data_IF_064446203864
#
_entry.id   IF_064446203864
#
_cell.length_a   1.000
_cell.length_b   1.000
_cell.length_c   1.000
_cell.angle_alpha   90.00
_cell.angle_beta   90.00
_cell.angle_gamma   90.00
#
_symmetry.space_group_name_H-M   'P 1'
#
loop_
_entity.id
_entity.type
_entity.pdbx_description
1 polymer ?
#
# COMPACT_ATOMS: atom_id res chain seq x y z
N UNK A 1 15.38 -12.89 -6.82
CA UNK A 1 13.68 -13.41 -7.00
C UNK A 1 12.88 -14.11 -7.23
N UNK A 2 12.03 -14.98 -6.55
CA UNK A 2 11.30 -15.96 -6.88
C UNK A 2 10.22 -15.37 -8.00
N UNK A 3 9.34 -16.34 -9.07
CA UNK A 3 8.70 -16.14 -9.93
C UNK A 3 7.42 -15.08 -9.05
N UNK A 4 6.87 -15.68 -7.68
CA UNK A 4 6.58 -14.79 -7.32
C UNK A 4 6.40 -13.40 -6.69
N UNK A 5 7.91 -12.93 -6.35
CA UNK A 5 8.56 -12.27 -6.17
C UNK A 5 8.44 -10.78 -8.05
N UNK A 6 8.87 -11.55 -8.74
CA UNK A 6 8.86 -10.77 -10.09
C UNK A 6 6.79 -10.42 -10.31
N UNK A 7 6.35 -11.39 -10.23
CA UNK A 7 5.02 -11.10 -10.39
C UNK A 7 4.38 -10.25 -9.22
N UNK A 8 4.50 -10.00 -8.06
CA UNK A 8 3.84 -8.90 -7.12
C UNK A 8 4.85 -8.01 -7.56
N UNK A 9 5.55 -7.15 -8.14
CA UNK A 9 6.65 -6.51 -8.51
C UNK A 9 5.70 -5.99 -9.89
N UNK A 10 5.28 -6.55 -11.18
CA UNK A 10 4.65 -6.36 -12.01
C UNK A 10 3.12 -5.39 -12.07
N UNK A 11 2.67 -6.53 -10.91
CA UNK A 11 1.23 -6.14 -9.96
C UNK A 11 1.54 -4.83 -9.19
N UNK A 12 2.53 -4.39 -8.34
CA UNK A 12 2.84 -2.92 -8.22
C UNK A 12 3.14 -2.26 -8.99
N UNK A 13 3.73 -2.20 -9.51
CA UNK A 13 4.22 -1.57 -10.89
C UNK A 13 2.40 -0.71 -11.77
N UNK A 14 1.81 -1.79 -11.92
CA UNK A 14 0.67 -1.41 -12.46
C UNK A 14 -0.45 -1.09 -11.77
N UNK A 15 -0.25 -1.19 -10.53
CA UNK A 15 -0.90 -0.74 -9.16
C UNK A 15 -0.73 0.81 -9.21
N UNK A 16 0.90 1.35 -9.04
CA UNK A 16 0.60 2.53 -8.52
C UNK A 16 0.88 3.87 -9.92
N UNK A 17 0.84 3.14 -11.14
CA UNK A 17 0.92 4.03 -12.13
C UNK A 17 -0.98 4.07 -12.25
N UNK A 18 -1.52 3.02 -12.37
CA UNK A 18 -2.99 3.17 -12.51
C UNK A 18 -3.69 3.86 -11.21
N UNK A 19 -3.26 4.13 -10.41
CA UNK A 19 -3.74 4.81 -9.21
C UNK A 19 -3.67 6.23 -8.95
N UNK A 20 -1.90 6.24 -9.53
CA UNK A 20 -1.81 7.67 -9.51
C UNK A 20 -3.24 8.78 -11.32
N UNK A 21 -2.77 7.75 -11.81
CA UNK A 21 -3.73 8.19 -13.07
C UNK A 21 -5.36 8.26 -12.70
N UNK A 22 -5.92 7.42 -11.88
CA UNK A 22 -7.13 7.51 -11.12
C UNK A 22 -7.75 8.64 -10.50
N UNK A 23 -6.47 9.76 -9.91
CA UNK A 23 -6.40 10.78 -8.85
C UNK A 23 -6.63 11.59 -9.65
N UNK A 24 -6.15 11.94 -10.99
CA UNK A 24 -5.96 12.95 -11.77
C UNK A 24 -6.90 12.83 -12.66
N UNK A 25 -7.92 11.77 -13.10
CA UNK A 25 -9.17 12.10 -13.67
C UNK A 25 -10.56 12.49 -13.22
N UNK A 26 -11.01 13.04 -14.14
CA UNK A 26 -12.56 13.24 -13.72
C UNK A 26 -13.38 12.09 -13.39
N UNK A 27 -14.06 12.30 -11.80
CA UNK A 27 -14.33 10.84 -11.44
C UNK A 27 -15.78 10.71 -12.10
N UNK A 28 -16.17 9.51 -11.95
CA UNK A 28 -17.75 8.97 -12.54
C UNK A 28 -17.37 8.71 -14.10
N UNK A 29 -15.85 9.28 -15.03
CA UNK A 29 -16.10 8.95 -16.34
C UNK A 29 -15.89 7.42 -16.47
N UNK A 30 -16.21 7.07 -17.86
CA UNK A 30 -15.73 6.16 -18.40
C UNK A 30 -14.75 5.60 -18.00
N UNK A 31 -13.48 6.61 -18.03
CA UNK A 31 -12.17 6.34 -18.21
C UNK A 31 -11.56 6.08 -16.79
N UNK A 32 -12.20 6.84 -15.93
CA UNK A 32 -12.04 6.92 -14.15
C UNK A 32 -12.47 5.64 -13.79
N UNK A 33 -13.80 4.85 -14.17
CA UNK A 33 -14.08 3.59 -13.50
C UNK A 33 -13.02 2.23 -14.39
N UNK A 34 -12.66 2.30 -16.04
CA UNK A 34 -11.75 1.67 -16.72
C UNK A 34 -10.58 1.46 -15.80
N UNK A 35 -9.52 2.77 -15.38
CA UNK A 35 -8.49 2.80 -14.68
C UNK A 35 -8.57 2.45 -13.17
N UNK A 36 -9.86 2.48 -12.70
CA UNK A 36 -10.38 2.41 -11.48
C UNK A 36 -10.03 0.86 -11.07
N UNK A 37 -10.82 0.32 -12.22
CA UNK A 37 -10.76 -1.62 -12.17
C UNK A 37 -9.18 -1.89 -12.00
N UNK A 38 -8.25 -1.33 -13.49
CA UNK A 38 -7.12 -1.82 -13.30
C UNK A 38 -6.35 -1.41 -12.20
N UNK A 39 -6.31 -0.72 -11.37
CA UNK A 39 -6.17 -0.56 -10.05
C UNK A 39 -6.47 -1.49 -9.37
N UNK A 40 -7.82 -1.83 -8.96
CA UNK A 40 -8.39 -2.64 -7.84
C UNK A 40 -7.55 -4.07 -8.27
N UNK A 41 -7.70 -4.29 -9.46
CA UNK A 41 -7.31 -5.64 -9.59
C UNK A 41 -5.86 -6.27 -9.57
N UNK A 42 -4.67 -4.77 -9.86
CA UNK A 42 -3.36 -5.40 -9.75
C UNK A 42 -3.64 -4.90 -8.18
N UNK A 43 -4.05 -4.00 -7.53
CA UNK A 43 -3.76 -4.27 -6.03
C UNK A 43 -4.15 -4.92 -5.26
N UNK A 44 -4.94 -5.71 -5.58
CA UNK A 44 -5.69 -7.17 -5.32
C UNK A 44 -4.57 -8.45 -5.37
N UNK A 45 -3.95 -8.87 -6.61
CA UNK A 45 -2.71 -9.33 -6.92
C UNK A 45 -1.83 -9.08 -5.93
N UNK A 46 -0.90 -7.48 -5.91
CA UNK A 46 -0.18 -7.24 -4.97
C UNK A 46 -0.52 -8.32 -3.35
N UNK A 47 -2.03 -7.34 -3.08
CA UNK A 47 -2.12 -8.52 -1.44
C UNK A 47 -2.08 -9.35 -1.76
N UNK A 48 -2.60 -10.19 -2.58
CA UNK A 48 -2.64 -11.83 -2.72
C UNK A 48 -1.28 -12.54 -2.24
N UNK A 49 -0.39 -11.81 -3.85
CA UNK A 49 1.14 -12.14 -3.59
C UNK A 49 2.44 -11.85 -2.43
N UNK A 50 1.42 -10.78 -1.83
CA UNK A 50 2.33 -10.38 -0.52
C UNK A 50 1.85 -11.53 0.49
N UNK A 51 0.75 -11.97 0.97
CA UNK A 51 0.67 -12.52 1.99
C UNK A 51 1.27 -14.34 1.19
N UNK A 52 2.43 -14.49 0.76
CA UNK A 52 2.68 -15.40 0.29
C UNK A 52 4.32 -15.30 -0.18
N UNK A 53 4.63 -14.30 0.33
CA UNK A 53 5.96 -13.49 0.14
C UNK A 53 7.27 -13.55 1.57
N UNK A 54 7.74 -14.27 1.95
CA UNK A 54 8.57 -14.18 3.33
C UNK A 54 9.69 -14.09 3.93
N UNK A 55 10.40 -13.95 2.08
CA UNK A 55 11.90 -13.57 1.81
C UNK A 55 12.73 -12.67 3.29
N UNK A 56 11.52 -11.63 3.81
CA UNK A 56 11.90 -10.79 4.99
C UNK A 56 12.82 -11.34 5.96
N UNK A 57 11.53 -12.03 6.79
CA UNK A 57 11.99 -12.81 8.10
C UNK A 57 11.53 -14.43 8.01
N UNK A 58 11.98 -14.85 7.00
CA UNK A 58 11.42 -16.09 7.26
C UNK A 58 9.94 -16.73 7.30
N UNK A 59 9.22 -15.37 7.58
CA UNK A 59 7.36 -15.69 8.27
C UNK A 59 6.93 -14.42 8.19
N UNK A 60 5.81 -14.48 8.83
CA UNK A 60 5.08 -13.29 8.68
C UNK A 60 5.03 -12.26 9.61
N UNK A 61 5.27 -11.00 9.04
CA UNK A 61 5.92 -9.81 9.36
C UNK A 61 5.22 -8.50 8.86
N UNK A 62 5.72 -7.12 9.50
CA UNK A 62 5.15 -5.75 9.45
C UNK A 62 4.66 -5.70 7.97
N UNK A 63 4.96 -6.13 7.01
CA UNK A 63 4.90 -5.81 5.55
C UNK A 63 3.34 -6.91 5.40
N UNK A 64 3.54 -7.89 6.36
CA UNK A 64 2.26 -8.54 6.06
C UNK A 64 0.61 -7.78 6.54
N UNK A 65 0.94 -7.16 7.82
CA UNK A 65 0.04 -6.51 8.23
C UNK A 65 -0.50 -5.44 7.13
N UNK A 66 0.78 -4.87 7.04
CA UNK A 66 0.10 -3.80 5.70
C UNK A 66 -0.55 -4.29 4.80
N UNK A 67 0.02 -5.20 4.07
CA UNK A 67 -0.99 -5.78 3.17
C UNK A 67 -2.27 -6.39 3.57
N UNK A 68 -2.62 -6.84 4.60
CA UNK A 68 -3.83 -6.66 5.90
C UNK A 68 -4.30 -5.80 5.06
N UNK A 69 -3.76 -4.35 5.78
CA UNK A 69 -4.76 -3.00 5.95
C UNK A 69 -4.84 -2.31 4.75
N UNK A 70 -3.85 -3.33 3.64
CA UNK A 70 -4.54 -2.56 2.16
C UNK A 70 -5.63 -3.40 1.71
N UNK A 71 -5.97 -4.48 1.84
CA UNK A 71 -6.94 -5.35 2.34
C UNK A 71 -8.12 -5.12 2.59
N UNK A 72 -7.92 -4.03 3.56
CA UNK A 72 -8.99 -3.66 4.38
C UNK A 72 -9.50 -2.31 3.82
N UNK A 73 -8.70 -1.48 3.20
CA UNK A 73 -8.72 -0.29 2.76
C UNK A 73 -9.29 -0.47 1.12
N UNK A 74 -8.91 -1.32 0.48
CA UNK A 74 -9.66 -1.94 -0.89
C UNK A 74 -10.87 -2.31 -0.56
N UNK A 75 -11.09 -3.17 0.26
CA UNK A 75 -12.62 -3.77 0.23
C UNK A 75 -13.08 -2.68 0.84
N UNK A 76 -13.35 -2.01 1.68
CA UNK A 76 -14.02 -1.02 2.19
C UNK A 76 -14.35 0.35 1.12
N UNK A 77 -13.69 0.22 0.19
CA UNK A 77 -13.86 1.57 -0.86
C UNK A 77 -14.67 0.65 -2.10
N UNK A 78 -14.73 -0.38 -2.09
CA UNK A 78 -15.71 -1.22 -2.85
C UNK A 78 -16.92 -1.50 -2.35
N UNK A 79 -16.61 -1.78 -0.94
CA UNK A 79 -18.07 -2.03 -0.29
C UNK A 79 -19.43 -0.88 -0.16
N UNK A 80 -18.13 0.34 -0.11
CA UNK A 80 -18.99 1.96 -0.76
C UNK A 80 -19.68 2.11 -1.79
N UNK A 81 -19.06 1.48 -2.81
CA UNK A 81 -19.48 1.72 -4.10
C UNK A 81 -20.81 0.97 -4.62
N UNK A 82 -20.54 -0.61 -4.59
CA UNK A 82 -21.35 -1.21 -4.79
C UNK A 82 -21.98 -1.55 -3.65
N UNK A 83 -22.40 -1.52 -2.19
CA UNK A 83 -23.50 -1.21 -1.53
C UNK A 83 -24.37 0.22 -1.64
N UNK A 84 -23.63 1.13 -2.56
CA UNK A 84 -23.81 2.66 -2.04
C UNK A 84 -24.51 3.05 -0.85
N UNK A 85 -23.94 2.70 0.40
CA UNK A 85 -23.87 3.24 1.45
C UNK A 85 -22.76 3.84 2.23
N UNK A 86 -22.95 4.48 3.07
CA UNK A 86 -23.78 5.13 3.43
C UNK A 86 -24.93 5.98 2.40
N UNK A 87 -26.32 6.46 1.72
CA UNK A 87 -26.68 6.63 0.80
C UNK A 87 -26.52 7.90 -0.40
N UNK A 88 -26.16 9.07 1.46
CA UNK A 88 -26.21 10.62 0.63
C UNK A 88 -24.85 10.48 0.88
N UNK A 89 -23.21 10.30 0.96
CA UNK A 89 -22.25 9.98 1.04
C UNK A 89 -21.53 9.10 0.26
N UNK A 90 -22.05 8.09 -0.33
CA UNK A 90 -21.37 6.93 -0.92
C UNK A 90 -20.26 7.24 -1.77
N UNK A 91 -20.35 8.02 -2.61
CA UNK A 91 -19.02 8.34 -3.05
C UNK A 91 -18.03 8.78 -2.11
N UNK A 92 -18.09 9.91 -1.70
CA UNK A 92 -16.99 10.34 -0.55
C UNK A 92 -16.70 9.25 0.25
N UNK A 93 -17.14 8.67 0.65
CA UNK A 93 -16.49 7.27 1.76
C UNK A 93 -15.52 6.64 0.65
N UNK A 94 -16.35 6.11 -0.67
CA UNK A 94 -15.19 5.41 -1.90
C UNK A 94 -14.20 6.17 -2.10
N UNK A 95 -14.31 7.56 -2.33
CA UNK A 95 -13.46 8.30 -2.30
C UNK A 95 -12.07 8.23 -1.32
N UNK A 96 -12.56 8.25 -0.25
CA UNK A 96 -11.94 8.03 1.07
C UNK A 96 -11.33 7.08 1.35
N UNK A 97 -11.33 5.97 1.12
CA UNK A 97 -11.30 4.50 1.41
C UNK A 97 -10.25 4.57 -0.17
N UNK A 98 -10.87 4.54 -1.22
CA UNK A 98 -9.53 4.28 -2.23
C UNK A 98 -8.32 5.49 -2.27
N UNK A 99 -8.42 6.73 -1.55
CA UNK A 99 -7.30 7.32 -1.30
C UNK A 99 -6.63 6.69 -0.63
N UNK A 100 -7.03 6.25 1.20
CA UNK A 100 -6.12 5.69 2.23
C UNK A 100 -5.45 4.46 1.38
N UNK A 101 -6.32 3.42 0.57
CA UNK A 101 -6.09 2.27 -0.36
C UNK A 101 -4.33 3.14 -1.01
N UNK A 102 -4.09 3.88 -1.43
CA UNK A 102 -3.22 4.14 -2.29
C UNK A 102 -1.91 4.69 -1.65
N UNK A 103 -2.06 5.68 -0.47
CA UNK A 103 -1.63 5.90 0.35
C UNK A 103 -0.88 4.67 1.22
N UNK A 104 -1.58 3.95 1.26
CA UNK A 104 -0.95 2.45 1.94
C UNK A 104 -0.46 1.79 0.97
N UNK A 105 -0.46 1.81 -0.43
CA UNK A 105 0.30 1.13 -1.63
C UNK A 105 1.93 1.72 -1.62
N UNK A 106 2.04 3.20 -1.59
CA UNK A 106 2.88 4.31 -1.95
C UNK A 106 3.72 4.14 0.04
N UNK A 107 2.97 3.92 1.04
CA UNK A 107 3.44 3.72 2.03
C UNK A 107 4.84 2.17 2.06
N UNK A 108 3.99 1.02 1.54
CA UNK A 108 4.16 -0.19 1.56
C UNK A 108 5.64 0.10 0.35
N UNK A 109 5.54 0.70 -0.56
CA UNK A 109 6.70 0.76 -1.96
C UNK A 109 8.03 1.44 -0.61
N UNK A 110 7.54 2.33 0.14
CA UNK A 110 8.59 2.81 1.13
C UNK A 110 9.13 1.83 1.74
N UNK A 111 8.76 1.27 2.45
CA UNK A 111 8.85 0.04 3.25
C UNK A 111 9.79 -1.21 2.90
N UNK A 112 9.00 -1.51 1.83
CA UNK A 112 9.68 -2.58 0.53
C UNK A 112 11.33 -1.80 0.86
N UNK A 113 11.55 -0.37 -0.31
CA UNK A 113 12.75 -0.02 -0.07
C UNK A 113 13.39 -0.09 1.12
N UNK A 114 13.07 0.46 2.04
CA UNK A 114 13.62 0.78 3.20
C UNK A 114 14.28 -0.68 3.64
N UNK A 115 13.14 -1.65 4.68
CA UNK A 115 13.86 -2.89 4.35
C UNK A 115 15.10 -3.79 3.65
N UNK A 116 14.71 -3.61 2.82
CA UNK A 116 15.69 -4.31 1.58
C UNK A 116 16.57 -3.46 0.79
N UNK A 117 16.76 -2.64 0.80
CA UNK A 117 17.87 -1.66 0.19
C UNK A 117 18.70 -0.50 1.14
N UNK A 118 18.13 0.03 2.42
CA UNK A 118 17.99 0.96 2.46
C UNK A 118 19.21 0.71 4.20
N UNK A 119 18.45 0.05 5.05
CA UNK A 119 18.67 -0.67 6.11
C UNK A 119 20.07 -1.75 5.64
N UNK A 120 19.73 -2.33 4.89
CA UNK A 120 21.46 -3.39 4.73
C UNK A 120 22.77 -2.41 4.03
N UNK A 121 22.15 -1.10 3.22
CA UNK A 121 23.10 -0.39 3.03
C UNK A 121 24.19 0.57 4.44
N UNK A 122 22.99 0.41 5.07
CA UNK A 122 23.32 1.14 6.68
C UNK A 122 23.91 -0.23 7.49
N UNK A 123 23.81 -1.04 7.76
CA UNK A 123 24.44 -2.07 8.22
C UNK A 123 25.90 -1.77 8.77
N UNK A 124 26.68 -1.72 8.01
CA UNK A 124 27.73 -1.76 8.02
C UNK A 124 28.57 0.10 9.03
N UNK A 125 27.55 0.63 8.70
CA UNK A 125 27.95 2.17 9.39
C UNK A 125 27.36 2.04 10.36
N UNK A 126 25.96 1.89 10.94
CA UNK A 126 25.17 2.06 11.89
C UNK A 126 25.28 0.75 12.52
N UNK A 127 25.26 0.97 14.13
CA UNK A 127 25.13 -0.32 15.05
C UNK A 127 23.32 -0.64 14.96
N UNK A 128 23.00 -1.91 15.34
CA UNK A 128 21.63 -2.10 14.92
C UNK A 128 20.75 -1.47 16.02
N UNK A 129 21.37 -0.86 17.21
CA UNK A 129 20.60 0.01 18.30
C UNK A 129 20.63 1.67 17.70
N UNK A 130 21.34 1.62 16.88
CA UNK A 130 21.14 3.09 16.12
C UNK A 130 20.11 3.57 14.97
N UNK A 131 20.45 1.77 14.15
CA UNK A 131 19.01 1.89 13.36
C UNK A 131 17.47 1.30 14.08
N UNK A 132 17.53 0.66 15.36
CA UNK A 132 16.21 0.82 16.06
C UNK A 132 15.68 1.97 16.50
N UNK A 133 16.76 2.61 17.54
CA UNK A 133 17.03 4.41 17.24
C UNK A 133 16.45 5.31 16.70
N UNK A 134 16.81 5.07 15.20
CA UNK A 134 16.42 6.04 13.83
C UNK A 134 14.67 5.32 13.92
N UNK A 135 13.96 4.23 13.65
CA UNK A 135 13.20 4.39 13.71
C UNK A 135 12.43 4.34 14.71
N UNK A 136 12.53 4.08 15.80
CA UNK A 136 11.56 4.79 17.20
C UNK A 136 11.73 6.47 16.78
N UNK A 137 12.46 6.57 16.57
CA UNK A 137 12.69 8.28 16.81
C UNK A 137 11.70 8.45 15.86
N UNK A 138 11.82 8.41 14.36
CA UNK A 138 10.73 9.13 13.00
C UNK A 138 9.34 8.41 13.73
N UNK A 139 9.16 7.51 14.29
CA UNK A 139 7.80 6.85 14.51
C UNK A 139 7.39 8.01 15.89
N UNK A 140 8.14 8.51 16.82
CA UNK A 140 7.79 9.40 17.60
C UNK A 140 7.83 10.48 17.11
N UNK A 141 8.01 11.26 16.66
CA UNK A 141 8.51 12.84 15.53
C UNK A 141 7.15 12.71 14.80
N UNK A 142 6.90 11.72 13.94
CA UNK A 142 5.83 11.77 13.42
C UNK A 142 4.34 11.61 13.92
N UNK A 143 4.29 10.73 15.27
CA UNK A 143 2.90 11.15 16.20
C UNK A 143 2.81 11.55 16.55
N UNK A 144 4.03 13.09 16.97
CA UNK A 144 4.25 14.26 17.97
C UNK A 144 3.75 15.36 16.93
N UNK A 145 4.09 15.54 15.94
CA UNK A 145 4.03 16.40 15.06
C UNK A 145 2.78 16.37 14.17
N UNK A 146 2.05 15.53 14.98
CA UNK A 146 0.17 15.23 14.30
C UNK A 146 -1.03 15.22 15.27
N UNK A 147 -0.54 16.13 16.80
CA UNK A 147 -0.86 16.59 17.86
C UNK A 147 -0.92 17.55 18.21
#
# INVERSE_FOLDING_TARGET
MGVLGQVHTVFSLIAIVAGAIVFLKTKGTRWHRTLGHLYFTSMTGVVITSFSIYDLTGGFNVLHWAALLSAITLGMAMFHVLTRRPRKNWMVWHSNWMDWSYVGLIAALIAEILTRIIVPLATPVLDQRQLWSLFWGLVLFVTLGVA
#
